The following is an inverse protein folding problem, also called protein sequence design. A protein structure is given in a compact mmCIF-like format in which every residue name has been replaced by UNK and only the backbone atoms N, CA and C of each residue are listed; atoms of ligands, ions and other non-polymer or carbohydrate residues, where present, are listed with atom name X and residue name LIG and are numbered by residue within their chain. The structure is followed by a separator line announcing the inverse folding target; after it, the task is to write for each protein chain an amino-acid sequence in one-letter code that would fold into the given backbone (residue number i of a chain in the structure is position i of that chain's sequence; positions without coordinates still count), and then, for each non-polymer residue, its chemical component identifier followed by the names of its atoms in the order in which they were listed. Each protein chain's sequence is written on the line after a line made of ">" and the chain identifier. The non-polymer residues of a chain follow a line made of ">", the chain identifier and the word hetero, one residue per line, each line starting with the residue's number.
data_IF_167477835843
#
_entry.id   IF_167477835843
#
_cell.length_a   1.000
_cell.length_b   1.000
_cell.length_c   1.000
_cell.angle_alpha   90.00
_cell.angle_beta   90.00
_cell.angle_gamma   90.00
#
_symmetry.space_group_name_H-M   'P 1'
#
loop_
_entity.id
_entity.type
_entity.pdbx_description
1 polymer ?
#
# COMPACT_ATOMS: atom_id res chain seq x y z
N UNK A 1 57.24 55.78 38.43
CA UNK A 1 56.14 56.20 37.87
C UNK A 1 56.19 56.65 36.29
N UNK A 2 54.90 56.34 35.90
CA UNK A 2 54.51 56.16 34.26
C UNK A 2 53.96 55.30 33.94
N UNK A 3 52.47 55.16 33.54
CA UNK A 3 51.44 54.62 33.22
C UNK A 3 51.28 55.32 31.78
N UNK A 4 51.39 55.04 30.39
CA UNK A 4 49.65 54.88 30.10
C UNK A 4 50.33 53.58 28.75
N UNK A 5 49.35 53.17 27.73
CA UNK A 5 48.04 53.35 27.50
C UNK A 5 47.39 52.32 27.44
N UNK A 6 46.03 52.27 26.64
CA UNK A 6 45.41 50.93 25.94
C UNK A 6 46.06 50.95 24.62
N UNK A 7 45.47 49.95 23.75
CA UNK A 7 45.31 49.60 22.44
C UNK A 7 44.71 48.07 21.96
N UNK A 8 43.78 47.85 22.10
CA UNK A 8 42.60 47.03 21.68
C UNK A 8 42.27 47.14 20.17
N UNK A 9 43.19 46.68 19.78
CA UNK A 9 43.49 45.67 18.35
C UNK A 9 42.32 45.26 17.74
N UNK A 10 41.00 45.47 17.79
CA UNK A 10 40.01 44.56 16.72
C UNK A 10 40.62 44.58 15.37
N UNK A 11 41.18 43.12 15.15
CA UNK A 11 40.40 42.61 13.88
C UNK A 11 39.81 41.99 13.21
N UNK A 12 39.05 43.13 12.29
CA UNK A 12 37.88 43.22 11.52
C UNK A 12 38.35 42.03 10.49
N UNK A 13 38.35 40.75 10.41
CA UNK A 13 38.13 40.21 9.15
C UNK A 13 37.40 40.63 8.43
N UNK A 14 37.24 41.60 7.27
CA UNK A 14 36.61 41.28 6.21
C UNK A 14 36.50 40.16 5.14
N UNK A 15 35.39 39.12 5.38
CA UNK A 15 35.16 38.13 4.39
C UNK A 15 34.44 38.71 3.47
N UNK A 16 35.24 39.27 2.10
CA UNK A 16 34.16 39.50 0.85
C UNK A 16 34.09 38.63 0.00
N UNK A 17 32.72 38.50 0.20
CA UNK A 17 31.64 37.10 -0.60
C UNK A 17 31.76 38.24 -1.62
N UNK A 18 32.02 37.17 -2.26
CA UNK A 18 32.19 37.36 -4.09
C UNK A 18 30.92 37.04 -4.71
N UNK A 19 29.78 38.54 -5.00
CA UNK A 19 28.79 37.78 -5.29
C UNK A 19 29.66 37.09 -7.41
N UNK A 20 28.68 36.30 -7.50
CA UNK A 20 28.02 35.76 -9.35
C UNK A 20 26.29 36.26 -9.01
N UNK A 21 26.58 37.69 -9.51
CA UNK A 21 25.31 38.28 -10.21
C UNK A 21 25.10 37.61 -11.25
N UNK A 22 23.85 36.95 -11.83
CA UNK A 22 23.34 36.69 -13.06
C UNK A 22 22.35 35.75 -13.32
N UNK A 23 21.01 36.48 -13.65
CA UNK A 23 19.95 35.61 -14.22
C UNK A 23 18.42 36.56 -13.17
N UNK A 24 17.99 37.27 -14.05
CA UNK A 24 16.77 37.19 -14.27
C UNK A 24 15.15 36.76 -13.20
N UNK A 25 14.61 38.06 -12.78
CA UNK A 25 13.55 37.80 -11.81
C UNK A 25 12.12 36.30 -12.42
N UNK A 26 12.24 35.16 -12.10
CA UNK A 26 11.89 34.13 -11.93
C UNK A 26 10.75 34.17 -10.17
N UNK A 27 9.84 34.18 -10.03
CA UNK A 27 8.86 34.17 -9.30
C UNK A 27 8.95 32.29 -8.99
N UNK A 28 9.91 31.88 -8.95
CA UNK A 28 9.69 30.51 -8.30
C UNK A 28 9.54 30.26 -7.15
N UNK A 29 8.44 29.39 -6.11
CA UNK A 29 8.42 29.36 -5.02
C UNK A 29 9.82 28.68 -4.37
N UNK A 30 11.01 29.91 -3.48
CA UNK A 30 11.47 29.37 -3.09
C UNK A 30 11.76 27.68 -2.16
N UNK A 31 12.41 26.61 -2.24
CA UNK A 31 12.46 25.69 -1.31
C UNK A 31 13.75 25.25 -0.31
N UNK A 32 13.42 24.60 0.64
CA UNK A 32 14.42 24.01 1.82
C UNK A 32 14.87 22.60 1.08
N UNK A 33 15.77 22.08 1.84
CA UNK A 33 15.97 20.45 1.81
C UNK A 33 15.31 19.74 3.27
N UNK A 34 14.88 18.67 3.31
CA UNK A 34 14.08 18.24 4.42
C UNK A 34 14.30 16.68 4.47
N UNK A 35 15.02 16.35 5.49
CA UNK A 35 15.25 14.93 5.66
C UNK A 35 14.57 14.50 6.98
N UNK A 36 13.64 12.90 6.31
CA UNK A 36 13.12 12.11 7.41
C UNK A 36 13.42 11.33 7.87
N UNK A 37 13.57 10.85 9.01
CA UNK A 37 13.78 9.91 10.02
C UNK A 37 12.43 9.46 10.80
N UNK A 38 12.92 8.13 11.24
CA UNK A 38 11.48 7.07 12.28
C UNK A 38 13.07 6.97 13.42
N UNK A 39 12.29 7.26 14.24
CA UNK A 39 12.69 6.89 15.90
C UNK A 39 11.75 5.94 16.43
N UNK A 40 12.17 5.64 17.88
CA UNK A 40 11.06 5.03 18.93
C UNK A 40 11.34 5.85 20.15
N UNK A 41 10.45 5.67 21.00
CA UNK A 41 11.20 6.17 22.57
C UNK A 41 10.43 5.13 23.68
N UNK A 42 10.90 4.96 24.28
CA UNK A 42 11.05 3.75 24.98
C UNK A 42 9.27 3.62 25.76
N UNK A 43 8.74 2.55 25.29
CA UNK A 43 7.14 2.31 25.72
C UNK A 43 7.09 0.64 25.70
N UNK A 44 6.31 -0.44 25.21
CA UNK A 44 6.63 -1.41 25.21
C UNK A 44 7.33 -2.49 24.35
N UNK A 45 8.14 -1.71 24.21
CA UNK A 45 9.56 -1.85 22.84
C UNK A 45 10.57 -2.99 23.40
N UNK A 46 10.61 -2.64 24.72
CA UNK A 46 11.82 -4.07 25.73
C UNK A 46 11.35 -5.76 25.76
N UNK A 47 9.59 -5.89 25.27
CA UNK A 47 9.31 -6.97 24.89
C UNK A 47 9.89 -7.17 23.67
N UNK A 48 10.04 -7.12 22.85
CA UNK A 48 10.17 -7.62 21.75
C UNK A 48 11.83 -7.72 21.65
N UNK A 49 12.40 -8.46 20.52
CA UNK A 49 14.03 -8.75 20.56
C UNK A 49 14.15 -7.93 18.75
N UNK A 50 13.15 -8.49 18.07
CA UNK A 50 12.59 -7.63 16.66
C UNK A 50 11.47 -6.93 16.56
N UNK A 51 11.79 -5.73 15.81
CA UNK A 51 10.58 -5.02 15.23
C UNK A 51 10.18 -4.23 14.63
N UNK A 52 10.18 -5.15 13.24
CA UNK A 52 10.99 -4.21 11.95
C UNK A 52 9.02 -4.01 11.21
N UNK A 53 9.36 -2.38 11.30
CA UNK A 53 8.59 -1.62 10.33
C UNK A 53 8.50 -1.14 9.28
N UNK A 54 7.88 -1.34 8.17
CA UNK A 54 8.42 -1.11 6.77
C UNK A 54 7.54 0.31 6.25
N UNK A 55 8.59 1.45 6.10
CA UNK A 55 7.91 2.70 5.87
C UNK A 55 7.80 2.71 4.24
N UNK A 56 7.24 3.41 3.43
CA UNK A 56 7.10 3.26 2.19
C UNK A 56 6.53 4.75 1.55
N UNK A 57 6.33 5.87 2.30
CA UNK A 57 6.16 7.36 1.22
C UNK A 57 5.69 7.98 3.01
N UNK A 58 6.34 9.32 2.63
CA UNK A 58 6.15 10.55 3.44
C UNK A 58 5.45 11.40 3.38
N UNK A 59 4.60 12.12 4.03
CA UNK A 59 3.45 12.93 3.69
C UNK A 59 3.72 14.01 4.71
N UNK A 60 3.80 16.15 3.99
CA UNK A 60 3.54 16.79 4.98
C UNK A 60 2.72 17.59 4.51
N UNK A 61 1.78 18.25 5.00
CA UNK A 61 0.48 19.39 4.87
C UNK A 61 0.87 20.62 4.71
N UNK A 62 1.10 21.92 3.83
CA UNK A 62 1.63 22.74 3.64
C UNK A 62 0.07 23.61 3.89
N UNK A 63 0.61 24.69 4.92
CA UNK A 63 -0.47 25.76 5.14
C UNK A 63 -0.56 26.64 3.92
N UNK A 64 -2.38 26.62 3.71
CA UNK A 64 -2.23 27.82 2.44
C UNK A 64 -2.33 29.27 3.64
N UNK A 65 -1.86 30.19 3.12
CA UNK A 65 -1.35 31.69 3.79
C UNK A 65 -2.83 32.38 3.79
N UNK A 66 -4.05 31.97 3.10
CA UNK A 66 -5.57 32.59 3.33
C UNK A 66 -6.35 31.46 3.76
N UNK A 67 -6.02 30.35 4.31
CA UNK A 67 -6.53 29.33 5.28
C UNK A 67 -5.96 28.10 5.10
N UNK A 68 -5.75 27.59 6.56
CA UNK A 68 -5.42 26.69 7.53
C UNK A 68 -6.21 25.18 6.95
N UNK A 69 -7.44 25.36 6.74
CA UNK A 69 -8.14 23.53 6.10
C UNK A 69 -8.12 23.73 4.66
N UNK A 70 -7.20 24.83 3.78
CA UNK A 70 -7.11 24.23 2.67
C UNK A 70 -5.72 24.44 1.73
N UNK A 71 -5.15 23.75 3.24
CA UNK A 71 -3.44 22.91 2.73
C UNK A 71 -3.56 22.28 1.60
N UNK A 72 -2.23 22.03 1.40
CA UNK A 72 -1.63 21.10 0.06
C UNK A 72 -0.74 20.17 0.88
N UNK A 73 -1.23 18.91 0.50
CA UNK A 73 -0.37 17.40 0.63
C UNK A 73 0.74 17.39 -0.54
N UNK A 74 1.77 17.41 0.50
CA UNK A 74 2.96 17.00 -0.56
C UNK A 74 3.97 16.27 -0.16
N UNK A 75 3.63 14.91 -1.21
CA UNK A 75 3.67 13.08 -0.73
C UNK A 75 4.82 12.62 -1.09
N UNK A 76 5.92 12.40 -0.34
CA UNK A 76 7.35 11.77 -1.43
C UNK A 76 7.01 9.94 -1.05
N UNK A 77 7.25 9.40 -2.52
CA UNK A 77 6.99 7.76 -2.12
C UNK A 77 8.49 7.49 -2.45
N UNK A 78 9.07 6.64 -1.82
CA UNK A 78 10.05 5.99 -2.32
C UNK A 78 9.96 4.63 -2.18
N UNK A 79 11.31 3.63 -2.30
CA UNK A 79 11.20 2.26 -1.88
C UNK A 79 11.65 2.21 -0.23
N UNK A 80 10.64 0.54 -0.34
CA UNK A 80 10.15 0.09 1.08
C UNK A 80 11.54 0.25 1.81
N UNK A 81 11.54 1.33 3.31
CA UNK A 81 12.77 1.25 3.75
C UNK A 81 11.92 0.20 5.30
N UNK A 82 12.85 -0.64 5.27
CA UNK A 82 12.32 -1.39 6.29
C UNK A 82 13.54 -1.21 7.69
N UNK A 83 12.70 -1.06 8.89
CA UNK A 83 13.91 -0.67 9.85
C UNK A 83 13.66 -1.33 11.07
N UNK A 84 14.42 -1.53 11.69
CA UNK A 84 14.19 -2.56 13.48
C UNK A 84 13.90 -1.28 14.35
N UNK A 85 12.95 -1.26 15.11
CA UNK A 85 12.47 -0.12 15.60
C UNK A 85 13.28 -0.40 17.16
N UNK A 86 13.76 -1.77 17.76
CA UNK A 86 14.32 -1.92 18.59
C UNK A 86 15.59 -1.52 18.56
N UNK A 87 16.37 -1.46 17.72
CA UNK A 87 17.67 -0.09 17.22
C UNK A 87 17.56 1.16 17.33
N UNK A 88 16.47 1.28 17.09
CA UNK A 88 16.33 3.13 16.83
C UNK A 88 15.87 3.89 18.02
N UNK A 89 15.81 3.22 19.61
CA UNK A 89 15.46 3.86 20.85
C UNK A 89 16.30 5.07 20.73
N UNK A 90 15.36 6.41 21.19
CA UNK A 90 16.24 7.30 22.01
C UNK A 90 16.73 8.42 20.55
N UNK A 91 18.01 8.83 20.70
CA UNK A 91 18.37 10.11 19.62
C UNK A 91 18.37 8.91 18.27
N UNK A 92 18.49 7.72 18.47
CA UNK A 92 19.30 6.87 16.95
C UNK A 92 17.90 6.79 15.98
N UNK A 93 18.18 7.13 15.00
CA UNK A 93 17.08 7.42 13.85
C UNK A 93 17.33 6.56 12.74
N UNK A 94 16.44 6.07 11.79
CA UNK A 94 16.94 5.92 10.68
C UNK A 94 16.28 6.63 9.31
N UNK A 95 17.11 6.94 8.46
CA UNK A 95 16.61 7.99 7.58
C UNK A 95 15.59 7.24 6.50
N UNK A 96 14.54 8.00 6.04
CA UNK A 96 12.97 7.39 5.38
C UNK A 96 13.44 8.03 4.04
N UNK A 97 13.90 9.30 4.00
CA UNK A 97 13.74 10.29 2.35
C UNK A 97 14.50 11.14 2.70
N UNK A 98 14.62 12.08 1.45
CA UNK A 98 15.16 13.57 1.78
C UNK A 98 14.27 14.00 0.72
N UNK A 99 13.39 15.01 0.91
CA UNK A 99 13.07 16.15 0.18
C UNK A 99 13.13 17.48 -0.10
N UNK A 100 12.89 17.93 -1.47
CA UNK A 100 12.97 19.38 -1.40
C UNK A 100 11.62 19.84 -1.29
N UNK A 101 11.37 20.57 -0.34
CA UNK A 101 10.15 21.28 0.30
C UNK A 101 9.87 22.72 -0.13
N UNK A 102 8.61 23.20 -0.87
CA UNK A 102 8.64 25.03 -0.80
C UNK A 102 8.73 25.78 0.71
N UNK A 103 9.24 26.66 0.21
CA UNK A 103 9.19 27.46 2.02
C UNK A 103 7.62 28.02 2.56
N UNK A 104 7.52 27.96 3.70
CA UNK A 104 6.25 28.03 4.07
C UNK A 104 6.45 27.30 5.36
N UNK A 105 4.48 27.33 6.26
CA UNK A 105 4.42 26.90 7.16
C UNK A 105 3.61 25.47 6.83
N UNK A 106 3.94 24.53 7.65
CA UNK A 106 3.44 22.81 7.72
C UNK A 106 2.58 22.95 8.83
N UNK A 107 1.44 21.83 9.03
CA UNK A 107 0.61 21.83 10.22
C UNK A 107 0.53 20.28 10.46
N UNK A 108 0.73 19.44 9.31
CA UNK A 108 0.48 18.11 9.33
C UNK A 108 1.64 17.60 8.77
N UNK A 109 2.21 16.10 9.52
CA UNK A 109 3.02 15.21 9.01
C UNK A 109 2.70 13.89 8.99
N UNK A 110 2.70 12.78 7.97
CA UNK A 110 2.76 11.49 8.19
C UNK A 110 3.67 10.41 7.76
N UNK A 111 3.57 9.59 7.70
CA UNK A 111 4.54 8.24 7.46
C UNK A 111 3.35 7.17 6.81
N UNK A 112 3.79 6.71 5.93
CA UNK A 112 2.86 5.30 5.60
C UNK A 112 3.37 3.85 6.04
N UNK A 113 2.92 3.49 6.77
CA UNK A 113 3.31 1.97 7.32
C UNK A 113 2.83 1.19 6.52
N UNK A 114 3.09 0.17 5.92
CA UNK A 114 3.00 -1.10 4.85
C UNK A 114 2.94 -2.46 5.93
N UNK A 115 4.06 -2.58 6.37
CA UNK A 115 4.29 -3.50 7.29
C UNK A 115 4.95 -3.61 8.88
N UNK A 116 3.80 -3.98 9.61
CA UNK A 116 4.86 -4.28 11.30
C UNK A 116 5.04 -5.76 11.32
N UNK A 117 5.89 -6.16 11.60
CA UNK A 117 6.85 -7.51 11.85
C UNK A 117 7.52 -7.72 13.59
N UNK A 118 6.47 -8.39 14.36
CA UNK A 118 7.37 -8.23 15.86
C UNK A 118 6.87 -9.45 16.16
N UNK A 119 8.95 -10.21 16.39
CA UNK A 119 9.02 -11.17 17.29
C UNK A 119 9.42 -10.42 18.58
N UNK A 120 8.71 -11.47 19.27
CA UNK A 120 9.41 -10.89 21.16
C UNK A 120 10.22 -11.23 21.83
N UNK A 121 10.65 -10.83 22.65
CA UNK A 121 12.07 -11.80 23.21
C UNK A 121 12.01 -13.35 23.77
N UNK A 122 10.64 -13.56 23.97
CA UNK A 122 10.97 -15.45 23.91
C UNK A 122 10.94 -15.91 22.55
N UNK A 123 10.79 -15.20 21.29
CA UNK A 123 11.07 -15.71 19.87
C UNK A 123 9.78 -15.62 19.65
N UNK A 124 8.51 -15.53 20.03
CA UNK A 124 6.84 -15.70 19.60
C UNK A 124 7.05 -14.15 18.36
N UNK A 125 6.35 -14.52 17.47
CA UNK A 125 5.71 -14.02 16.50
C UNK A 125 4.59 -13.39 16.93
N UNK A 126 4.51 -12.03 17.37
CA UNK A 126 3.39 -11.21 17.70
C UNK A 126 2.62 -10.35 16.71
N UNK A 127 1.02 -10.37 16.71
CA UNK A 127 0.75 -9.57 15.51
C UNK A 127 0.65 -7.70 16.38
N UNK A 128 1.33 -6.74 15.82
CA UNK A 128 1.32 -6.06 16.04
C UNK A 128 0.41 -4.88 15.71
N UNK A 129 -0.90 -4.30 16.15
CA UNK A 129 -2.03 -4.12 15.28
C UNK A 129 -1.31 -2.51 14.79
N UNK A 130 -1.64 -2.35 13.42
CA UNK A 130 -1.57 -0.73 13.12
C UNK A 130 -2.55 -0.37 12.96
N UNK A 131 -3.50 0.59 13.69
CA UNK A 131 -4.61 0.75 13.77
C UNK A 131 -4.90 1.73 11.98
N UNK A 132 -4.10 2.73 11.52
CA UNK A 132 -4.25 2.92 9.91
C UNK A 132 -3.03 2.62 9.49
N UNK A 133 -2.63 2.58 8.38
CA UNK A 133 -1.69 2.63 7.71
C UNK A 133 -0.79 3.94 7.54
N UNK A 134 -1.67 4.70 8.15
CA UNK A 134 -0.90 6.51 7.87
C UNK A 134 -0.69 6.83 9.42
N UNK A 135 0.35 6.90 10.01
CA UNK A 135 1.30 7.41 11.16
C UNK A 135 0.73 8.91 11.09
N UNK A 136 -0.04 9.62 11.88
CA UNK A 136 -0.33 10.96 11.41
C UNK A 136 0.37 11.73 12.83
N UNK A 137 1.01 13.24 12.11
CA UNK A 137 1.54 13.96 13.44
C UNK A 137 1.58 15.10 12.93
N UNK A 138 0.46 15.41 14.09
CA UNK A 138 -0.15 17.16 13.72
C UNK A 138 0.84 17.97 14.78
N UNK A 139 1.76 18.37 13.92
CA UNK A 139 2.76 19.09 14.78
C UNK A 139 2.90 20.70 13.23
N UNK A 140 3.47 21.57 13.98
CA UNK A 140 3.17 22.90 13.27
C UNK A 140 5.17 23.38 13.13
N UNK A 141 5.91 23.35 11.45
CA UNK A 141 6.86 23.71 11.68
C UNK A 141 6.91 24.47 10.37
N UNK A 142 8.11 25.44 10.34
CA UNK A 142 8.11 25.94 8.84
C UNK A 142 9.43 25.39 8.11
N UNK A 143 9.41 25.63 6.85
CA UNK A 143 10.41 25.36 6.11
C UNK A 143 10.78 26.73 5.43
N UNK A 144 12.14 26.93 5.40
CA UNK A 144 12.82 27.96 4.64
C UNK A 144 13.65 27.82 3.63
N UNK A 145 13.63 29.14 2.59
CA UNK A 145 14.49 29.48 1.53
C UNK A 145 15.93 28.68 1.57
N UNK A 146 16.02 27.77 1.09
CA UNK A 146 17.44 26.90 1.35
C UNK A 146 18.09 26.57 2.57
N UNK A 147 16.59 25.93 3.42
CA UNK A 147 16.85 26.00 4.75
C UNK A 147 17.60 24.39 4.72
N UNK A 148 17.97 23.78 5.71
CA UNK A 148 18.39 22.38 5.26
C UNK A 148 17.82 22.22 6.91
N UNK A 149 17.02 20.90 6.73
CA UNK A 149 16.50 20.83 8.36
C UNK A 149 15.70 19.52 8.01
N UNK A 150 15.70 18.83 9.20
CA UNK A 150 14.81 17.91 9.43
C UNK A 150 13.99 17.37 9.91
N UNK A 151 13.10 16.30 10.17
CA UNK A 151 11.67 15.99 10.85
C UNK A 151 11.95 14.78 10.88
N UNK A 152 11.96 14.16 12.28
CA UNK A 152 11.65 13.01 12.97
C UNK A 152 10.14 12.64 13.44
N UNK A 153 9.88 11.13 13.13
CA UNK A 153 8.43 10.64 13.24
C UNK A 153 9.27 9.97 14.16
N UNK A 154 8.54 9.83 15.63
CA UNK A 154 8.61 9.26 17.04
C UNK A 154 7.56 8.11 16.59
N UNK A 155 7.46 7.14 16.88
CA UNK A 155 6.60 5.65 16.52
C UNK A 155 6.83 5.16 17.78
N UNK A 156 5.77 4.70 18.59
CA UNK A 156 5.95 3.71 19.89
C UNK A 156 4.93 2.69 20.09
N UNK A 157 5.22 1.47 20.19
CA UNK A 157 4.54 0.46 20.73
C UNK A 157 4.03 0.28 22.14
N UNK A 158 2.87 0.35 22.10
CA UNK A 158 2.14 0.56 23.44
C UNK A 158 1.49 -1.19 23.38
N UNK A 159 1.37 -1.44 25.15
CA UNK A 159 0.68 -3.24 24.84
C UNK A 159 -0.18 -2.69 25.85
N UNK A 160 -2.02 -3.47 24.84
CA UNK A 160 -2.88 -2.98 26.01
C UNK A 160 -3.30 -4.08 26.33
N UNK A 161 -2.80 -5.32 26.98
CA UNK A 161 -2.72 -6.31 27.62
C UNK A 161 -3.08 -7.54 27.08
N UNK A 162 -3.24 -8.59 27.91
CA UNK A 162 -2.84 -9.91 27.20
C UNK A 162 -2.00 -10.26 25.87
N UNK A 163 -0.89 -9.54 25.97
CA UNK A 163 0.21 -10.32 24.91
C UNK A 163 -0.44 -9.35 23.63
N UNK A 164 -1.17 -8.41 23.93
CA UNK A 164 -1.74 -7.63 22.14
C UNK A 164 -0.80 -5.92 22.08
N UNK A 165 -0.29 -5.89 20.99
CA UNK A 165 0.33 -4.42 20.92
C UNK A 165 -0.30 -3.74 19.91
N UNK A 166 0.01 -2.73 20.41
CA UNK A 166 -0.58 -1.45 19.20
C UNK A 166 0.24 -0.32 18.84
N UNK A 167 0.77 -0.14 17.40
CA UNK A 167 1.54 0.95 16.68
C UNK A 167 1.18 2.06 16.64
N UNK A 168 1.69 3.14 17.33
CA UNK A 168 1.16 4.49 17.15
C UNK A 168 1.94 5.41 17.43
N UNK A 169 1.87 6.91 16.49
CA UNK A 169 2.85 7.79 16.50
C UNK A 169 2.76 8.27 18.07
N UNK A 170 4.10 8.70 18.32
CA UNK A 170 4.25 9.85 18.86
C UNK A 170 4.60 11.20 18.93
N UNK A 171 3.54 11.95 18.86
CA UNK A 171 3.45 13.09 18.63
C UNK A 171 3.99 14.02 19.34
N UNK A 172 4.35 13.70 20.70
CA UNK A 172 5.01 14.78 21.54
C UNK A 172 6.21 15.09 21.33
N UNK A 173 6.76 13.80 20.63
CA UNK A 173 8.45 13.40 20.52
C UNK A 173 8.46 13.55 19.40
N UNK A 174 7.77 13.78 18.50
CA UNK A 174 7.82 13.45 16.86
C UNK A 174 8.04 15.41 16.43
N UNK A 175 8.92 15.22 15.95
CA UNK A 175 9.09 17.40 14.51
C UNK A 175 10.57 17.21 13.95
N UNK A 176 10.53 18.64 14.00
CA UNK A 176 11.96 19.39 13.23
C UNK A 176 12.53 19.33 13.99
N UNK A 177 12.63 19.96 15.60
CA UNK A 177 13.57 20.02 16.62
C UNK A 177 14.14 18.79 17.56
N UNK A 178 13.55 17.42 16.99
CA UNK A 178 13.95 16.10 17.57
C UNK A 178 15.62 16.09 17.46
N UNK A 179 16.09 15.61 18.46
CA UNK A 179 17.49 15.46 18.08
C UNK A 179 17.56 13.98 17.34
N UNK A 180 18.83 14.18 15.98
CA UNK A 180 18.75 12.84 15.85
C UNK A 180 20.25 12.47 15.58
N UNK A 181 20.20 11.22 15.78
CA UNK A 181 21.29 10.44 15.58
C UNK A 181 21.57 9.59 14.53
N UNK A 182 21.26 9.67 12.99
CA UNK A 182 21.38 8.83 12.20
C UNK A 182 22.42 7.46 12.14
N UNK A 183 21.25 6.26 12.35
CA UNK A 183 21.81 4.80 12.30
C UNK A 183 21.71 4.01 11.38
N UNK A 184 22.63 3.22 10.50
CA UNK A 184 22.76 2.69 9.77
C UNK A 184 22.04 1.01 9.63
N UNK A 185 20.72 1.48 9.74
CA UNK A 185 19.61 0.69 10.36
C UNK A 185 18.61 0.64 8.57
N UNK A 186 18.48 1.27 8.49
CA UNK A 186 17.38 0.72 7.17
C UNK A 186 17.68 0.08 5.99
N UNK A 187 17.35 -0.97 5.86
CA UNK A 187 17.70 -1.62 4.76
C UNK A 187 16.58 -1.43 3.56
N UNK A 188 17.16 -0.31 2.64
CA UNK A 188 16.38 -0.31 1.53
C UNK A 188 16.47 -1.31 0.41
N UNK A 189 15.53 -1.47 -0.30
CA UNK A 189 15.48 -2.64 -1.10
C UNK A 189 15.49 -1.91 -2.84
N UNK A 190 16.80 -2.25 -2.65
CA UNK A 190 17.41 -2.50 -4.53
C UNK A 190 17.46 -0.21 -4.67
N UNK A 191 18.61 -0.04 -4.42
CA UNK A 191 19.32 0.88 -5.08
C UNK A 191 19.85 0.46 -6.23
N UNK A 192 19.83 0.38 -8.01
CA UNK A 192 20.29 0.74 -9.14
C UNK A 192 19.91 2.01 -9.54
N UNK A 193 20.97 2.51 -9.68
CA UNK A 193 21.16 3.71 -10.26
C UNK A 193 21.71 3.48 -11.50
N UNK A 194 21.36 4.49 -12.74
CA UNK A 194 22.27 5.49 -13.72
C UNK A 194 20.94 5.88 -14.40
N UNK A 195 21.32 7.44 -13.78
CA UNK A 195 22.13 7.89 -15.00
C UNK A 195 21.37 8.78 -16.28
N UNK A 196 21.11 10.04 -16.11
CA UNK A 196 19.73 10.59 -17.50
C UNK A 196 20.35 10.30 -18.79
N UNK A 197 19.09 10.73 -19.56
CA UNK A 197 19.13 11.20 -20.97
C UNK A 197 18.08 11.83 -20.97
N UNK A 198 17.69 13.20 -21.14
CA UNK A 198 16.40 14.01 -21.46
C UNK A 198 16.52 13.98 -23.27
N UNK A 199 15.29 13.25 -23.39
CA UNK A 199 15.32 14.19 -24.99
C UNK A 199 13.40 14.40 -24.50
N UNK A 200 13.85 15.81 -24.81
CA UNK A 200 12.36 16.69 -25.28
C UNK A 200 12.11 16.65 -26.33
N UNK A 201 10.27 16.49 -26.86
CA UNK A 201 9.56 16.59 -27.66
C UNK A 201 8.26 16.90 -27.21
N UNK A 202 8.08 18.43 -27.48
CA UNK A 202 6.57 18.81 -26.72
C UNK A 202 6.06 18.88 -27.64
N UNK A 203 4.31 18.58 -27.75
CA UNK A 203 3.21 18.74 -28.38
C UNK A 203 1.61 18.86 -26.87
N UNK A 204 1.66 20.24 -27.16
CA UNK A 204 0.73 20.30 -26.16
C UNK A 204 -0.98 19.71 -27.13
N UNK A 205 -1.52 19.40 -26.28
CA UNK A 205 -2.99 19.14 -26.43
C UNK A 205 -4.33 19.43 -25.34
N UNK A 206 -4.53 20.59 -25.03
CA UNK A 206 -5.40 20.98 -24.44
C UNK A 206 -6.77 20.46 -24.98
N UNK A 207 -7.27 19.43 -24.57
CA UNK A 207 -8.65 19.19 -24.68
C UNK A 207 -9.82 19.07 -23.35
N UNK A 208 -10.84 19.88 -23.22
CA UNK A 208 -12.04 20.09 -22.35
C UNK A 208 -12.54 19.09 -23.20
N UNK A 209 -12.52 18.27 -22.31
CA UNK A 209 -13.73 16.72 -22.73
C UNK A 209 -14.72 16.49 -21.14
N UNK A 210 -16.22 16.91 -22.02
CA UNK A 210 -17.16 16.27 -20.88
C UNK A 210 -17.03 15.25 -20.00
N UNK A 211 -16.74 15.36 -18.65
CA UNK A 211 -16.42 13.97 -17.70
C UNK A 211 -17.79 13.07 -17.66
N UNK A 212 -17.76 11.95 -18.45
CA UNK A 212 -18.31 10.79 -18.69
C UNK A 212 -17.01 9.59 -18.07
N UNK A 213 -18.05 9.75 -16.49
CA UNK A 213 -17.30 8.27 -16.06
C UNK A 213 -18.26 7.23 -16.06
N UNK A 214 -16.88 5.64 -16.01
CA UNK A 214 -17.51 4.67 -16.41
C UNK A 214 -16.87 3.83 -15.48
N UNK A 215 -17.84 2.37 -15.04
CA UNK A 215 -17.21 1.13 -14.26
C UNK A 215 -16.10 0.41 -14.34
N UNK A 216 -15.42 0.19 -13.65
CA UNK A 216 -13.96 -0.38 -14.04
C UNK A 216 -14.28 -1.73 -12.44
N UNK A 217 -14.23 -2.98 -13.00
CA UNK A 217 -14.29 -3.81 -11.87
C UNK A 217 -12.67 -4.49 -11.96
N UNK A 218 -12.12 -4.95 -11.03
CA UNK A 218 -10.78 -5.63 -10.58
C UNK A 218 -10.89 -7.04 -9.97
N UNK A 219 -10.61 -8.32 -10.62
CA UNK A 219 -10.57 -9.72 -10.19
C UNK A 219 -9.20 -9.63 -9.71
N UNK A 220 -8.73 -10.33 -8.91
CA UNK A 220 -7.66 -11.76 -8.38
C UNK A 220 -7.73 -12.66 -9.03
N UNK A 221 -6.65 -13.14 -9.98
CA UNK A 221 -6.52 -14.71 -10.62
C UNK A 221 -4.94 -15.08 -10.11
N UNK A 222 -5.03 -16.30 -10.50
CA UNK A 222 -3.82 -17.05 -10.28
C UNK A 222 -3.56 -17.88 -11.61
N UNK A 223 -2.37 -17.60 -12.52
CA UNK A 223 -2.10 -18.14 -13.71
C UNK A 223 -0.41 -19.06 -13.15
N UNK A 224 -0.42 -20.40 -13.91
CA UNK A 224 0.72 -21.28 -13.18
C UNK A 224 1.89 -21.05 -13.06
N UNK A 225 2.23 -21.28 -11.59
CA UNK A 225 4.01 -21.06 -11.65
C UNK A 225 4.01 -22.02 -10.44
N UNK A 226 4.47 -21.43 -9.33
CA UNK A 226 4.82 -22.50 -8.03
C UNK A 226 4.20 -22.98 -7.68
N UNK A 227 2.59 -22.33 -7.94
CA UNK A 227 1.08 -22.75 -7.47
C UNK A 227 0.90 -24.25 -6.64
N UNK A 228 1.18 -24.82 -7.79
CA UNK A 228 1.30 -26.33 -7.28
C UNK A 228 1.96 -26.86 -6.33
N UNK A 229 3.50 -26.44 -5.82
CA UNK A 229 3.76 -26.70 -4.35
C UNK A 229 3.13 -26.58 -3.20
N UNK A 230 1.76 -25.85 -3.72
CA UNK A 230 0.90 -25.05 -2.18
C UNK A 230 -0.45 -26.57 -2.24
N UNK A 231 -0.60 -26.71 -0.82
CA UNK A 231 -1.69 -26.96 -0.17
C UNK A 231 -2.77 -25.76 -0.40
N UNK A 232 -2.42 -24.93 0.19
CA UNK A 232 -3.14 -23.57 0.54
C UNK A 232 -2.33 -22.25 0.15
N UNK A 233 -2.59 -21.15 -0.25
CA UNK A 233 -1.67 -20.01 -0.42
C UNK A 233 -2.87 -19.32 -0.58
N UNK A 234 -2.65 -18.62 1.11
CA UNK A 234 -4.01 -17.86 1.58
C UNK A 234 -3.13 -16.03 1.42
N UNK A 235 -4.14 -14.95 0.76
CA UNK A 235 -3.18 -13.89 0.54
C UNK A 235 -4.81 -12.68 0.70
N UNK A 236 -4.25 -11.74 1.99
CA UNK A 236 -5.16 -10.97 2.29
C UNK A 236 -4.89 -9.56 1.47
N UNK A 237 -5.97 -9.16 0.86
CA UNK A 237 -5.88 -7.94 0.40
C UNK A 237 -6.65 -6.83 0.71
N UNK A 238 -6.18 -5.55 1.19
CA UNK A 238 -6.65 -4.52 2.16
C UNK A 238 -7.23 -3.48 1.04
N UNK A 239 -6.70 -3.35 -0.22
CA UNK A 239 -7.03 -1.79 -1.18
C UNK A 239 -6.45 -2.65 -2.19
N UNK A 240 -7.11 -1.66 -3.45
CA UNK A 240 -6.57 -1.99 -4.91
C UNK A 240 -6.85 -0.45 -5.27
N UNK A 241 -5.84 -0.04 -6.38
CA UNK A 241 -5.65 1.18 -7.08
C UNK A 241 -5.41 1.43 -8.48
N UNK A 242 -6.14 2.46 -8.93
CA UNK A 242 -5.70 2.82 -10.46
C UNK A 242 -4.81 3.49 -10.23
N UNK A 243 -3.89 4.08 -12.14
CA UNK A 243 -3.53 5.23 -12.07
C UNK A 243 -3.81 5.65 -13.31
N UNK A 244 -4.51 6.85 -13.19
CA UNK A 244 -4.61 7.93 -14.60
C UNK A 244 -3.26 8.59 -14.76
N UNK A 245 -3.32 7.35 -16.52
CA UNK A 245 -2.14 8.11 -17.42
C UNK A 245 -2.46 9.80 -17.55
N UNK A 246 -1.77 10.69 -16.90
CA UNK A 246 -0.98 12.07 -16.79
C UNK A 246 -0.02 12.51 -17.11
N UNK A 247 0.06 13.72 -18.05
CA UNK A 247 1.73 14.16 -17.83
C UNK A 247 2.54 14.72 -17.19
N UNK A 248 1.98 14.54 -16.04
CA UNK A 248 2.51 14.86 -14.91
C UNK A 248 2.56 13.68 -13.93
N UNK A 249 3.41 13.41 -13.62
CA UNK A 249 3.76 12.18 -12.10
C UNK A 249 3.08 12.66 -11.24
N UNK A 250 2.45 13.03 -10.46
CA UNK A 250 1.49 13.41 -9.47
C UNK A 250 0.50 12.41 -9.27
N UNK A 251 0.02 12.14 -7.31
CA UNK A 251 -0.73 11.30 -7.56
C UNK A 251 -2.18 11.47 -7.26
N UNK A 252 -2.26 12.45 -7.85
CA UNK A 252 -3.66 13.25 -8.31
C UNK A 252 -4.31 12.78 -8.92
N UNK A 253 -3.85 11.45 -10.08
CA UNK A 253 -3.62 10.79 -10.76
C UNK A 253 -4.25 9.20 -10.16
N UNK A 254 -3.96 9.36 -8.99
CA UNK A 254 -4.58 8.21 -8.39
C UNK A 254 -5.91 8.17 -7.91
N UNK A 255 -6.93 6.38 -8.03
CA UNK A 255 -8.43 6.79 -7.62
C UNK A 255 -7.63 5.11 -6.47
N UNK A 256 -8.16 5.07 -5.48
CA UNK A 256 -7.88 4.16 -4.17
C UNK A 256 -9.18 4.00 -3.86
N UNK A 257 -9.52 2.44 -3.35
CA UNK A 257 -10.51 2.15 -2.81
C UNK A 257 -10.07 1.09 -1.75
N UNK A 258 -10.34 1.10 -0.45
CA UNK A 258 -10.34 -0.17 0.64
C UNK A 258 -10.43 -1.11 0.35
N UNK A 259 -10.45 -2.33 0.55
CA UNK A 259 -11.16 -3.86 0.35
C UNK A 259 -11.43 -3.89 1.78
N UNK A 260 -12.60 -4.30 2.55
CA UNK A 260 -12.83 -4.89 3.70
C UNK A 260 -11.82 -6.22 3.97
N UNK A 261 -10.98 -5.85 4.02
CA UNK A 261 -9.56 -6.84 4.04
C UNK A 261 -10.09 -8.71 3.26
N UNK A 262 -9.75 -8.61 2.02
CA UNK A 262 -10.53 -9.57 1.92
C UNK A 262 -9.49 -10.64 1.57
N UNK A 263 -9.50 -12.43 2.72
CA UNK A 263 -8.42 -13.33 2.10
C UNK A 263 -8.66 -14.51 0.94
N UNK A 264 -8.40 -14.69 0.41
CA UNK A 264 -8.31 -15.01 -1.11
C UNK A 264 -7.22 -16.53 -0.85
N UNK A 265 -7.72 -17.70 -1.06
CA UNK A 265 -7.05 -18.87 -1.19
C UNK A 265 -6.34 -18.72 -2.75
N UNK A 266 -5.29 -18.33 -3.52
CA UNK A 266 -5.41 -18.35 -4.58
C UNK A 266 -4.82 -19.89 -5.26
N UNK A 267 -4.41 -21.09 -4.75
CA UNK A 267 -4.78 -22.11 -5.28
C UNK A 267 -5.88 -22.34 -6.03
N UNK A 268 -7.34 -21.94 -5.27
CA UNK A 268 -8.49 -22.10 -6.03
C UNK A 268 -8.82 -21.13 -6.60
N UNK A 269 -8.04 -20.24 -7.71
CA UNK A 269 -7.75 -19.29 -8.45
C UNK A 269 -7.40 -19.69 -9.66
N UNK A 270 -6.87 -20.57 -9.92
CA UNK A 270 -6.20 -21.35 -11.29
C UNK A 270 -7.24 -21.28 -12.68
N UNK A 271 -6.62 -21.05 -13.55
CA UNK A 271 -6.98 -20.82 -15.03
C UNK A 271 -7.56 -19.37 -15.43
N UNK A 272 -9.45 -19.77 -15.63
CA UNK A 272 -9.58 -18.50 -15.93
C UNK A 272 -10.53 -18.14 -14.74
N UNK A 273 -10.39 -18.35 -13.70
CA UNK A 273 -11.03 -18.12 -11.88
C UNK A 273 -10.71 -17.09 -11.41
N UNK A 274 -11.40 -16.02 -11.09
CA UNK A 274 -11.61 -15.17 -10.42
C UNK A 274 -11.86 -14.52 -9.21
N UNK A 275 -11.47 -13.99 -8.07
CA UNK A 275 -12.04 -13.28 -7.29
C UNK A 275 -11.91 -11.58 -7.15
N UNK A 276 -13.74 -11.20 -7.06
CA UNK A 276 -13.73 -9.83 -7.68
C UNK A 276 -13.66 -9.15 -6.33
N UNK A 277 -12.26 -8.10 -6.54
CA UNK A 277 -12.02 -7.76 -5.35
C UNK A 277 -12.97 -5.71 -5.29
N UNK A 278 -12.30 -4.85 -6.01
CA UNK A 278 -12.98 -3.67 -5.89
C UNK A 278 -13.71 -3.53 -7.32
N UNK A 279 -14.54 -2.46 -7.21
CA UNK A 279 -15.65 -1.60 -8.31
C UNK A 279 -15.33 -0.47 -8.04
N UNK A 280 -15.00 0.20 -9.25
CA UNK A 280 -14.15 1.87 -9.08
C UNK A 280 -15.58 2.58 -10.17
N UNK A 281 -15.60 3.69 -10.00
CA UNK A 281 -16.10 4.70 -10.73
C UNK A 281 -15.44 5.98 -11.70
N UNK A 282 -14.65 5.90 -12.40
CA UNK A 282 -13.61 6.29 -12.98
C UNK A 282 -13.81 7.18 -14.07
N UNK A 283 -12.93 8.39 -14.13
CA UNK A 283 -13.19 8.93 -15.39
C UNK A 283 -12.61 8.12 -16.58
N UNK A 284 -13.41 8.57 -17.80
CA UNK A 284 -13.13 8.02 -19.08
C UNK A 284 -11.69 8.55 -19.62
N UNK A 285 -10.80 7.44 -20.23
CA UNK A 285 -9.61 7.78 -20.33
C UNK A 285 -8.33 7.19 -20.27
N UNK A 286 -7.07 7.35 -20.51
CA UNK A 286 -6.26 6.01 -20.22
C UNK A 286 -5.46 6.20 -18.93
N UNK A 287 -5.05 4.79 -18.46
CA UNK A 287 -4.28 4.40 -17.41
C UNK A 287 -3.35 3.43 -17.38
N UNK A 288 -2.42 3.74 -16.54
CA UNK A 288 -1.13 2.98 -16.63
C UNK A 288 -0.46 1.83 -16.13
N UNK A 289 -1.30 1.89 -14.73
CA UNK A 289 -1.25 1.33 -13.48
C UNK A 289 -2.47 0.47 -12.55
N UNK A 290 -2.05 -0.44 -12.40
CA UNK A 290 -2.72 -1.01 -11.40
C UNK A 290 -2.12 -1.19 -9.88
N UNK A 291 -2.41 -1.61 -8.78
CA UNK A 291 -2.07 -1.79 -7.89
C UNK A 291 -3.15 -2.48 -6.80
N UNK A 292 -2.49 -3.80 -6.13
CA UNK A 292 -3.19 -4.22 -4.88
C UNK A 292 -2.41 -4.67 -4.02
N UNK A 293 -2.98 -3.94 -2.65
CA UNK A 293 -2.13 -4.27 -1.50
C UNK A 293 -2.84 -5.36 -1.03
N UNK A 294 -1.33 -5.92 -0.94
CA UNK A 294 -1.26 -7.37 -0.18
C UNK A 294 -1.04 -7.22 1.64
N UNK A 295 -2.11 -7.56 2.48
CA UNK A 295 -1.61 -7.19 4.06
C UNK A 295 -0.87 -8.28 4.25
N UNK A 296 -0.99 -9.54 4.12
CA UNK A 296 -0.40 -10.61 4.23
C UNK A 296 -0.28 -11.79 3.63
N UNK A 297 0.20 -13.02 3.47
CA UNK A 297 0.46 -13.99 3.20
C UNK A 297 0.67 -15.40 3.76
N UNK A 298 -0.14 -16.46 3.38
CA UNK A 298 0.18 -17.52 4.49
C UNK A 298 0.50 -18.95 3.43
N UNK A 299 1.59 -19.52 3.41
CA UNK A 299 1.39 -21.14 2.89
C UNK A 299 1.76 -22.53 3.35
N UNK A 300 0.74 -22.95 2.62
CA UNK A 300 0.96 -24.42 3.14
C UNK A 300 1.43 -24.97 2.37
N UNK A 301 2.22 -25.88 1.96
CA UNK A 301 2.59 -26.47 1.01
C UNK A 301 2.29 -27.91 1.12
N UNK A 302 2.09 -28.69 -0.14
CA UNK A 302 1.45 -30.22 -0.43
C UNK A 302 1.96 -30.75 0.79
N UNK A 303 2.99 -31.04 1.70
CA UNK A 303 3.47 -32.28 2.71
C UNK A 303 3.57 -31.75 3.72
N UNK A 304 2.38 -30.24 3.85
CA UNK A 304 1.52 -29.70 4.99
C UNK A 304 2.47 -28.70 5.93
N UNK A 305 3.74 -28.64 5.25
CA UNK A 305 4.60 -27.50 5.47
C UNK A 305 4.12 -26.26 5.52
N UNK A 306 4.41 -25.04 6.74
CA UNK A 306 3.93 -23.63 6.25
C UNK A 306 5.37 -22.95 5.68
N UNK A 307 5.58 -22.33 5.29
CA UNK A 307 5.90 -21.37 4.55
C UNK A 307 5.59 -19.83 4.28
N UNK A 308 6.79 -19.05 4.87
CA UNK A 308 6.73 -17.68 4.13
C UNK A 308 6.89 -17.71 2.76
N UNK A 309 5.79 -16.55 2.21
CA UNK A 309 5.96 -16.25 0.73
C UNK A 309 6.55 -14.93 1.05
N UNK A 310 7.69 -14.43 0.49
CA UNK A 310 7.81 -13.00 0.34
C UNK A 310 7.15 -12.48 -0.09
N UNK A 311 6.42 -11.48 0.12
CA UNK A 311 5.99 -9.97 -0.65
C UNK A 311 7.27 -9.19 -1.03
N UNK A 312 7.62 -8.72 -2.55
CA UNK A 312 8.63 -7.83 -2.83
C UNK A 312 8.07 -6.30 -2.48
N UNK A 313 6.63 -6.18 -2.41
CA UNK A 313 6.39 -5.09 -1.61
C UNK A 313 5.23 -5.44 -1.11
N UNK A 314 4.20 -4.61 0.14
CA UNK A 314 2.77 -5.05 -0.10
C UNK A 314 1.90 -4.24 -1.41
N UNK A 315 2.68 -3.34 -2.03
CA UNK A 315 2.09 -2.09 -2.94
C UNK A 315 2.15 -3.02 -4.04
N UNK A 316 1.63 -4.42 -4.45
CA UNK A 316 2.42 -5.01 -5.83
C UNK A 316 1.32 -3.91 -7.32
N UNK A 317 2.40 -3.49 -7.75
CA UNK A 317 2.36 -2.52 -8.96
C UNK A 317 2.24 -3.55 -9.88
N UNK A 318 1.47 -3.04 -11.06
CA UNK A 318 1.24 -3.76 -12.24
C UNK A 318 1.02 -2.41 -13.25
N UNK A 319 2.49 -2.71 -13.85
CA UNK A 319 2.70 -1.46 -14.82
C UNK A 319 1.97 -1.93 -16.36
N UNK A 320 0.74 -1.34 -16.76
CA UNK A 320 0.24 -1.84 -18.27
C UNK A 320 -0.71 -0.88 -18.84
N UNK A 321 -0.88 -0.46 -19.40
CA UNK A 321 -1.34 0.82 -19.85
C UNK A 321 -2.96 0.26 -20.57
N UNK A 322 -3.93 0.99 -20.49
CA UNK A 322 -5.00 0.38 -20.23
C UNK A 322 -6.81 1.91 -20.65
N UNK A 323 -7.31 1.52 -21.31
CA UNK A 323 -8.40 2.50 -21.74
C UNK A 323 -9.76 1.96 -20.50
N UNK A 324 -10.26 3.09 -19.97
CA UNK A 324 -11.25 2.81 -19.31
C UNK A 324 -12.56 3.46 -20.12
N UNK A 325 -13.42 3.49 -20.43
CA UNK A 325 -14.28 4.45 -21.69
C UNK A 325 -14.78 3.29 -22.50
N UNK A 326 -16.08 3.92 -23.00
CA UNK A 326 -17.22 2.92 -23.93
C UNK A 326 -18.50 2.80 -23.14
N UNK A 327 -18.86 3.06 -22.15
CA UNK A 327 -19.98 2.91 -21.20
C UNK A 327 -20.38 1.46 -20.77
N UNK A 328 -19.69 0.86 -20.96
CA UNK A 328 -19.78 -0.28 -20.52
C UNK A 328 -18.53 -0.66 -19.71
N UNK A 329 -19.20 -1.77 -18.45
CA UNK A 329 -18.23 -2.14 -17.28
C UNK A 329 -16.71 -2.50 -17.65
N UNK A 330 -15.50 -2.22 -17.82
CA UNK A 330 -14.49 -2.31 -18.00
C UNK A 330 -13.75 -3.73 -16.82
N UNK A 331 -13.80 -4.79 -17.32
CA UNK A 331 -12.96 -6.09 -16.44
C UNK A 331 -11.25 -6.01 -16.82
N UNK A 332 -10.80 -6.28 -15.20
CA UNK A 332 -9.76 -6.13 -15.52
C UNK A 332 -8.96 -7.01 -14.49
N UNK A 333 -8.25 -8.08 -15.11
CA UNK A 333 -7.46 -9.09 -14.42
C UNK A 333 -6.62 -8.74 -13.98
N UNK A 334 -6.01 -8.90 -12.30
CA UNK A 334 -4.98 -8.89 -12.00
C UNK A 334 -4.17 -10.28 -11.52
N UNK A 335 -3.87 -10.25 -12.35
CA UNK A 335 -3.21 -12.33 -11.43
C UNK A 335 -1.77 -11.90 -11.01
N UNK A 336 -2.00 -12.96 -10.04
CA UNK A 336 -0.50 -13.08 -9.66
C UNK A 336 -0.06 -14.58 -9.68
N UNK A 337 1.60 -14.18 -9.96
CA UNK A 337 2.32 -15.64 -9.31
C UNK A 337 3.06 -16.00 -8.39
N UNK A 338 2.97 -17.19 -7.61
CA UNK A 338 4.42 -17.71 -7.01
C UNK A 338 5.26 -18.03 -7.53
N UNK A 339 6.35 -17.50 -6.84
CA UNK A 339 8.08 -18.03 -8.06
C UNK A 339 8.71 -18.50 -6.89
N UNK A 340 9.12 -20.14 -7.12
CA UNK A 340 10.29 -20.84 -6.03
C UNK A 340 11.68 -19.92 -6.36
N UNK A 341 12.18 -19.65 -5.54
CA UNK A 341 13.57 -18.75 -6.02
C UNK A 341 15.30 -19.64 -5.55
N UNK A 342 14.60 -21.20 -4.72
CA UNK A 342 15.21 -22.08 -4.56
C UNK A 342 15.57 -21.83 -3.41
N UNK A 343 15.86 -23.27 -2.68
CA UNK A 343 16.10 -23.37 -0.86
C UNK A 343 14.54 -23.49 -0.62
N UNK A 344 13.48 -23.89 -1.36
CA UNK A 344 11.78 -23.96 -0.77
C UNK A 344 11.92 -21.91 -0.08
N UNK A 345 11.99 -21.23 -0.89
CA UNK A 345 12.05 -19.74 -0.75
C UNK A 345 10.80 -19.36 -1.79
N UNK A 346 9.97 -18.94 -1.41
CA UNK A 346 8.68 -18.68 -2.05
C UNK A 346 8.58 -17.03 -2.57
N UNK A 347 8.49 -16.07 -3.54
CA UNK A 347 7.83 -14.76 -3.78
C UNK A 347 6.77 -14.91 -4.58
N UNK A 348 5.32 -13.85 -4.12
CA UNK A 348 4.72 -13.76 -4.58
C UNK A 348 4.85 -12.43 -5.68
N UNK A 349 4.51 -12.19 -6.57
CA UNK A 349 4.24 -10.78 -7.64
C UNK A 349 3.47 -10.86 -8.57
N UNK A 350 3.17 -9.72 -9.08
CA UNK A 350 1.79 -9.65 -9.94
C UNK A 350 2.84 -9.98 -11.49
N UNK A 351 1.52 -10.87 -12.13
CA UNK A 351 1.98 -11.61 -13.54
C UNK A 351 1.50 -10.69 -14.52
N UNK A 352 2.05 -9.59 -15.48
CA UNK A 352 2.20 -8.60 -16.02
C UNK A 352 1.46 -9.58 -17.22
N UNK A 353 2.33 -10.66 -18.02
CA UNK A 353 1.12 -11.06 -19.19
C UNK A 353 -0.09 -11.78 -19.66
N UNK A 354 -0.15 -12.02 -18.41
CA UNK A 354 -1.23 -12.62 -18.15
C UNK A 354 -2.65 -11.75 -16.99
N UNK A 355 -1.91 -10.35 -17.07
CA UNK A 355 -3.33 -9.72 -16.78
C UNK A 355 -3.74 -8.49 -17.58
N UNK A 356 -4.93 -7.66 -17.10
CA UNK A 356 -5.59 -7.08 -18.24
C UNK A 356 -6.51 -6.48 -18.39
N UNK A 357 -7.45 -5.89 -19.29
CA UNK A 357 -9.10 -5.58 -19.10
C UNK A 357 -9.25 -6.34 -20.10
N UNK A 358 -8.74 -7.51 -21.45
CA UNK A 358 -9.37 -8.63 -22.04
C UNK A 358 -9.23 -10.02 -21.56
N UNK A 359 -8.94 -9.97 -19.98
CA UNK A 359 -8.41 -11.97 -19.89
C UNK A 359 -9.97 -12.07 -19.43
N UNK A 360 -9.72 -13.12 -19.75
CA UNK A 360 -11.38 -14.45 -19.49
C UNK A 360 -11.23 -14.46 -17.79
N UNK A 361 -12.92 -14.56 -17.50
CA UNK A 361 -13.05 -14.47 -16.12
C UNK A 361 -14.38 -15.61 -15.81
N UNK A 362 -14.10 -16.50 -14.95
CA UNK A 362 -14.79 -17.35 -14.36
C UNK A 362 -14.92 -16.67 -13.17
N UNK A 363 -16.04 -15.99 -12.45
CA UNK A 363 -16.33 -15.51 -11.23
C UNK A 363 -16.48 -16.38 -10.18
N UNK A 364 -15.42 -16.51 -8.73
CA UNK A 364 -15.72 -17.43 -7.92
C UNK A 364 -16.30 -16.37 -6.78
N UNK A 365 -17.33 -17.22 -6.19
CA UNK A 365 -17.77 -16.43 -4.90
C UNK A 365 -16.46 -16.01 -3.83
N UNK A 366 -16.47 -15.11 -3.07
CA UNK A 366 -15.67 -14.72 -1.63
C UNK A 366 -16.12 -15.37 -0.56
N UNK A 367 -15.70 -16.58 -0.47
CA UNK A 367 -15.72 -17.15 0.57
C UNK A 367 -15.09 -16.60 2.13
N UNK A 368 -16.43 -15.50 2.10
CA UNK A 368 -16.04 -14.72 3.79
C UNK A 368 -15.64 -15.90 4.75
N UNK A 369 -14.24 -16.50 5.04
CA UNK A 369 -13.70 -16.78 6.29
C UNK A 369 -14.17 -15.83 7.73
N UNK A 370 -15.25 -15.88 8.19
CA UNK A 370 -15.57 -15.47 9.09
C UNK A 370 -14.31 -15.95 10.34
N UNK A 371 -14.06 -16.17 11.82
CA UNK A 371 -13.34 -16.46 12.14
C UNK A 371 -13.67 -17.56 13.07
N UNK A 372 -13.84 -18.72 12.69
CA UNK A 372 -14.48 -20.00 13.21
C UNK A 372 -15.07 -19.75 14.94
N UNK A 373 -16.88 -19.71 14.73
CA UNK A 373 -16.99 -19.71 16.08
C UNK A 373 -17.36 -21.32 15.43
N UNK A 374 -16.94 -21.98 16.27
CA UNK A 374 -17.59 -23.54 16.64
C UNK A 374 -18.68 -23.53 17.33
N UNK A 375 -20.19 -24.05 16.42
CA UNK A 375 -21.06 -24.52 16.50
C UNK A 375 -21.61 -25.66 15.36
N UNK A 376 -21.21 -26.67 14.80
CA UNK A 376 -22.01 -27.63 14.24
C UNK A 376 -22.96 -27.47 14.54
N UNK A 377 -24.37 -26.99 13.51
CA UNK A 377 -25.60 -26.92 13.08
C UNK A 377 -26.05 -27.55 11.71
N UNK A 378 -26.19 -28.93 11.31
CA UNK A 378 -26.78 -29.49 10.41
C UNK A 378 -27.64 -28.80 9.27
N UNK A 379 -28.11 -29.39 8.31
CA UNK A 379 -28.56 -29.03 7.39
C UNK A 379 -28.94 -27.55 6.86
N UNK A 380 -28.91 -27.45 5.74
CA UNK A 380 -29.88 -27.41 4.65
C UNK A 380 -29.63 -27.13 3.12
N UNK A 381 -30.22 -28.75 2.60
CA UNK A 381 -30.26 -29.11 1.07
C UNK A 381 -31.02 -27.93 0.27
N UNK A 382 -30.52 -27.21 -0.84
CA UNK A 382 -31.35 -27.21 -1.66
C UNK A 382 -30.60 -26.54 -3.24
N UNK A 383 -30.20 -27.29 -4.10
CA UNK A 383 -30.30 -27.35 -5.23
C UNK A 383 -30.48 -25.69 -6.22
N UNK A 384 -29.25 -25.51 -7.01
CA UNK A 384 -29.36 -24.32 -7.70
C UNK A 384 -29.38 -24.89 -9.07
N UNK A 385 -30.74 -25.31 -9.44
CA UNK A 385 -31.20 -24.85 -11.04
C UNK A 385 -30.68 -23.62 -11.57
N UNK A 386 -29.62 -24.12 -12.88
CA UNK A 386 -29.01 -23.34 -13.98
C UNK A 386 -30.25 -22.99 -14.52
N UNK A 387 -30.56 -21.32 -14.83
CA UNK A 387 -31.50 -20.66 -15.85
C UNK A 387 -30.88 -20.26 -16.85
N UNK A 388 -30.34 -21.27 -18.16
CA UNK A 388 -29.90 -20.23 -19.47
C UNK A 388 -31.06 -19.94 -19.95
N UNK A 389 -30.93 -18.10 -20.04
CA UNK A 389 -31.72 -17.54 -20.97
C UNK A 389 -31.42 -17.64 -22.43
N UNK A 390 -32.03 -18.58 -23.77
CA UNK A 390 -32.01 -18.19 -24.87
C UNK A 390 -32.98 -17.91 -25.52
N UNK A 391 -32.88 -16.88 -26.34
CA UNK A 391 -34.53 -15.80 -27.10
C UNK A 391 -34.43 -16.65 -28.16
N UNK A 392 -36.15 -17.12 -28.02
CA UNK A 392 -37.07 -17.78 -29.26
C UNK A 392 -38.57 -17.45 -29.11
N UNK A 393 -39.12 -16.52 -29.71
CA UNK A 393 -40.13 -16.27 -30.13
C UNK A 393 -40.85 -17.20 -30.53
N UNK A 394 -42.66 -17.19 -30.20
CA UNK A 394 -43.19 -17.77 -30.81
C UNK A 394 -44.45 -19.00 -30.77
N UNK A 395 -45.37 -18.58 -29.89
CA UNK A 395 -47.30 -19.41 -30.37
C UNK A 395 -47.68 -20.77 -30.27
N UNK A 396 -48.37 -20.53 -29.61
CA UNK A 396 -49.56 -21.75 -29.66
C UNK A 396 -49.41 -23.08 -28.83
N UNK A 397 -50.76 -23.36 -28.12
CA UNK A 397 -51.57 -24.81 -28.23
C UNK A 397 -51.32 -25.67 -26.85
N UNK A 398 -51.94 -25.53 -25.84
CA UNK A 398 -53.18 -26.84 -25.13
C UNK A 398 -53.29 -27.74 -25.27
N UNK A 399 -53.61 -28.14 -24.26
CA UNK A 399 -53.81 -29.99 -23.80
C UNK A 399 -52.52 -30.16 -23.34
N UNK A 400 -52.24 -31.35 -22.82
CA UNK A 400 -53.85 -31.98 -21.29
C UNK A 400 -53.17 -33.17 -21.18
N UNK A 401 -53.49 -34.00 -19.98
CA UNK A 401 -53.58 -35.17 -19.26
C UNK A 401 -52.13 -36.14 -19.38
N UNK A 402 -51.50 -36.70 -18.62
CA UNK A 402 -51.99 -38.12 -17.86
C UNK A 402 -51.40 -38.18 -16.40
N UNK A 403 -52.15 -38.74 -15.88
CA UNK A 403 -51.81 -39.03 -14.63
C UNK A 403 -50.81 -40.57 -14.70
N UNK A 404 -50.07 -40.73 -13.21
CA UNK A 404 -49.22 -42.23 -13.03
C UNK A 404 -48.82 -42.25 -11.67
N UNK A 405 -49.58 -42.43 -10.46
CA UNK A 405 -49.00 -42.86 -9.27
C UNK A 405 -48.93 -44.22 -9.45
N UNK A 406 -47.05 -44.38 -8.69
CA UNK A 406 -47.01 -45.84 -8.07
C UNK A 406 -46.20 -45.41 -6.33
N UNK A 407 -46.48 -45.66 -5.74
CA UNK A 407 -46.33 -46.28 -4.52
C UNK A 407 -45.21 -46.62 -3.70
N UNK A 408 -45.21 -45.74 -2.50
CA UNK A 408 -44.35 -46.28 -1.14
C UNK A 408 -44.14 -47.77 -0.83
N UNK A 409 -42.64 -47.97 -0.51
CA UNK A 409 -41.90 -49.17 -0.05
C UNK A 409 -41.40 -48.98 0.86
N UNK A 410 -41.45 -49.47 2.56
CA UNK A 410 -40.79 -49.01 3.58
C UNK A 410 -40.01 -50.20 3.76
N UNK A 411 -38.54 -49.99 4.01
CA UNK A 411 -38.19 -51.67 4.75
C UNK A 411 -37.52 -50.87 5.88
N UNK A 412 -37.89 -52.27 7.19
CA UNK A 412 -37.51 -51.84 8.16
C UNK A 412 -36.32 -52.45 8.64
N UNK A 413 -35.31 -51.99 9.44
CA UNK A 413 -34.23 -52.43 10.62
C UNK A 413 -34.58 -53.87 10.86
N UNK A 414 -33.45 -54.63 10.70
CA UNK A 414 -33.92 -55.82 12.29
C UNK A 414 -31.72 -55.97 12.51
N UNK A 415 -31.12 -55.83 13.28
CA UNK A 415 -30.32 -56.72 13.94
C UNK A 415 -29.72 -58.10 14.42
N UNK A 416 -28.28 -58.32 13.81
CA UNK A 416 -27.41 -59.06 14.88
C UNK A 416 -26.53 -59.13 14.22
#
# INVERSE_FOLDING_TARGET
>A
MGKPLLSVGAVAAMLVLAGCSGGMPGGGEQSGSMAFYVSDQPGAIDDFEHLNVTVTKVGVHKVNASSAENGTWIETDFDNVTVDLTELQGENAANLANASLPNGTYNNAFIHVSAVEGATTDGEQVDVKLPSSKLHVAENFTVGAAEESHFVFDVMVHETGNGKYVLRPNAGDSGKNVPVKPTPGAKQSGQAGASGETTTTAQSGTSAGTTTQSEMAVYLSDRPGAIGDFDHLNVTVSAVGVHRQNDSDNESAWVEQDVDSVTVDVTELQGDRAVSLANFTLENGTYDTVFVHVAWTNGTLTNGEHVPVKLPSSKLKLHQEFTVGDGNTTHFVYDVMVHETGSGKYVLKPNVAESGPNEPVTKVSKKNAKPDDDTPNESDTSNETTTTTQSGDETTAQSGNETATTTTATTTTATA
#
